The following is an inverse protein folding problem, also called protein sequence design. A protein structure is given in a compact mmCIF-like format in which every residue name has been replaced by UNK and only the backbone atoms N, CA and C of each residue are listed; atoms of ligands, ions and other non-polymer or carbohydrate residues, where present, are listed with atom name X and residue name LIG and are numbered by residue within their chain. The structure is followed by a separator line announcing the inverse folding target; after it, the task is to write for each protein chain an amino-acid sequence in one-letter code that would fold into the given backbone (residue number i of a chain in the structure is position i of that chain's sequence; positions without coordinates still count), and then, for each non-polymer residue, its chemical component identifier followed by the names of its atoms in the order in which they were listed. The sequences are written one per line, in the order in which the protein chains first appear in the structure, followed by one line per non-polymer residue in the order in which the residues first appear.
data_IF_377159195787
#
_entry.id   IF_377159195787
#
_cell.length_a   1.000
_cell.length_b   1.000
_cell.length_c   1.000
_cell.angle_alpha   90.00
_cell.angle_beta   90.00
_cell.angle_gamma   90.00
#
_symmetry.space_group_name_H-M   'P 1'
#
loop_
_entity.id
_entity.type
_entity.pdbx_description
1 polymer ?
#
# COMPACT_ATOMS: atom_id res chain seq x y z
N UNK A 1 -12.75 -20.49 48.47
CA UNK A 1 -11.69 -19.38 48.15
C UNK A 1 -11.14 -18.92 46.60
N UNK A 2 -11.18 -18.63 45.67
CA UNK A 2 -10.73 -19.07 44.30
C UNK A 2 -8.89 -18.21 44.28
N UNK A 3 -8.21 -18.93 44.06
CA UNK A 3 -6.87 -18.54 43.88
C UNK A 3 -6.53 -16.85 43.10
N UNK A 4 -5.29 -16.52 43.88
CA UNK A 4 -5.03 -15.43 42.80
C UNK A 4 -4.74 -15.11 40.83
N UNK A 5 -5.51 -14.24 40.60
CA UNK A 5 -5.08 -14.57 38.56
C UNK A 5 -3.75 -14.70 38.25
N UNK A 6 -3.78 -15.71 37.36
CA UNK A 6 -2.12 -15.70 36.73
C UNK A 6 -1.93 -14.27 35.97
N UNK A 7 -0.38 -14.35 35.41
CA UNK A 7 0.30 -13.35 34.72
C UNK A 7 -0.59 -13.03 32.97
N UNK A 8 -0.61 -11.90 33.16
CA UNK A 8 -0.79 -11.20 31.58
C UNK A 8 0.63 -11.94 31.18
N UNK A 9 -0.01 -12.37 29.55
CA UNK A 9 0.45 -12.94 28.58
C UNK A 9 1.75 -11.94 27.68
N UNK A 10 2.42 -12.34 27.27
CA UNK A 10 3.08 -11.03 26.27
C UNK A 10 2.23 -10.24 25.47
N UNK A 11 2.87 -8.67 24.57
CA UNK A 11 2.24 -7.69 23.52
C UNK A 11 2.53 -8.75 21.95
N UNK A 12 1.32 -9.21 21.62
CA UNK A 12 1.66 -9.85 19.80
C UNK A 12 2.58 -8.96 19.19
N UNK A 13 3.26 -9.02 17.83
CA UNK A 13 4.12 -8.84 16.94
C UNK A 13 3.30 -7.26 16.64
N UNK A 14 3.74 -6.10 16.39
CA UNK A 14 3.53 -4.96 16.03
C UNK A 14 3.83 -5.50 14.28
N UNK A 15 2.75 -4.18 13.20
CA UNK A 15 2.34 -5.01 12.15
C UNK A 15 3.95 -4.02 11.07
N UNK A 16 3.64 -4.33 9.62
CA UNK A 16 4.72 -3.64 9.18
C UNK A 16 5.05 -2.21 9.33
N UNK A 17 6.14 -1.52 9.36
CA UNK A 17 6.08 0.17 9.39
C UNK A 17 6.15 0.34 8.47
N UNK A 18 5.18 1.17 8.09
CA UNK A 18 5.33 1.98 6.54
C UNK A 18 4.19 2.62 6.50
N UNK A 19 4.04 4.10 6.02
CA UNK A 19 3.19 4.40 5.24
C UNK A 19 3.24 4.16 3.73
N UNK A 20 2.42 3.75 2.73
CA UNK A 20 2.71 3.95 1.38
C UNK A 20 2.48 5.28 1.23
N UNK A 21 2.99 5.79 0.34
CA UNK A 21 2.98 7.50 -0.59
C UNK A 21 1.83 6.80 -1.59
N UNK A 22 0.87 7.41 -1.83
CA UNK A 22 -0.16 6.76 -3.09
C UNK A 22 0.23 7.54 -4.45
N UNK A 23 0.33 6.58 -5.14
CA UNK A 23 1.05 7.59 -6.63
C UNK A 23 0.27 8.23 -7.46
N UNK A 24 0.67 9.25 -8.11
CA UNK A 24 -0.35 9.92 -8.92
C UNK A 24 -1.51 9.41 -9.81
N UNK A 25 -2.77 10.09 -9.50
CA UNK A 25 -3.65 9.92 -10.15
C UNK A 25 -4.00 9.64 -11.84
N UNK A 26 -4.08 8.87 -12.82
CA UNK A 26 -4.63 8.54 -14.07
C UNK A 26 -5.90 9.45 -14.38
N UNK A 27 -6.20 9.81 -15.22
CA UNK A 27 -7.21 10.01 -16.09
C UNK A 27 -7.86 8.37 -16.32
N UNK A 28 -9.45 8.26 -16.52
CA UNK A 28 -10.19 7.40 -17.26
C UNK A 28 -9.95 7.49 -18.47
N UNK A 29 -9.33 6.38 -19.62
CA UNK A 29 -9.43 6.29 -20.81
C UNK A 29 -10.48 6.06 -21.78
N UNK A 30 -10.77 6.53 -22.33
CA UNK A 30 -12.33 6.82 -23.29
C UNK A 30 -12.14 6.59 -24.70
N UNK A 31 -10.56 6.08 -25.02
CA UNK A 31 -10.78 5.60 -26.49
C UNK A 31 -9.38 4.67 -26.60
N UNK A 32 -8.98 3.80 -27.04
CA UNK A 32 -7.97 2.63 -27.56
C UNK A 32 -6.35 3.44 -27.39
N UNK A 33 -6.32 4.18 -28.05
CA UNK A 33 -5.11 5.44 -27.95
C UNK A 33 -5.10 5.78 -26.90
N UNK A 34 -6.18 6.57 -25.76
CA UNK A 34 -5.79 6.71 -24.15
C UNK A 34 -5.24 5.67 -23.64
N UNK A 35 -5.69 4.33 -24.11
CA UNK A 35 -4.99 3.35 -22.75
C UNK A 35 -4.04 2.98 -22.67
N UNK A 36 -3.20 3.06 -23.88
CA UNK A 36 -1.40 2.97 -23.53
C UNK A 36 -1.02 4.17 -22.91
N UNK A 37 -0.69 5.11 -23.22
CA UNK A 37 -0.64 6.55 -22.81
C UNK A 37 -1.01 6.44 -21.26
N UNK A 38 -2.28 6.74 -20.93
CA UNK A 38 -2.78 6.49 -19.44
C UNK A 38 -2.11 5.19 -18.51
N UNK A 39 -2.15 4.06 -19.64
CA UNK A 39 -1.15 2.88 -18.73
C UNK A 39 0.11 2.71 -18.37
N UNK A 40 0.81 3.53 -19.43
CA UNK A 40 2.47 3.81 -19.19
C UNK A 40 2.38 5.35 -18.22
N UNK A 41 1.61 6.25 -17.85
CA UNK A 41 1.53 6.86 -16.53
C UNK A 41 1.45 6.79 -15.31
N UNK A 42 0.32 5.46 -15.60
CA UNK A 42 0.29 4.82 -14.48
C UNK A 42 1.95 3.90 -13.99
N UNK A 43 1.86 3.40 -14.81
CA UNK A 43 3.31 2.93 -14.28
C UNK A 43 4.17 3.62 -14.34
N UNK A 44 4.39 4.80 -14.68
CA UNK A 44 5.45 5.75 -13.88
C UNK A 44 5.13 6.44 -12.67
N UNK A 45 4.04 6.20 -12.71
CA UNK A 45 3.48 7.14 -11.21
C UNK A 45 3.75 6.44 -9.75
N UNK A 46 3.49 5.00 -10.29
CA UNK A 46 3.33 3.80 -9.41
C UNK A 46 5.61 3.94 -8.91
N UNK A 47 6.37 3.85 -10.49
CA UNK A 47 7.35 4.12 -9.96
C UNK A 47 8.32 5.02 -9.32
N UNK A 48 7.82 5.90 -9.68
CA UNK A 48 8.09 7.77 -8.86
C UNK A 48 7.33 7.34 -7.24
N UNK A 49 6.35 6.47 -6.98
CA UNK A 49 5.67 6.70 -5.80
C UNK A 49 6.43 5.02 -4.93
N UNK A 50 7.77 4.35 -5.72
CA UNK A 50 8.70 3.88 -5.13
C UNK A 50 7.72 2.34 -4.98
N UNK A 51 6.57 1.89 -5.63
CA UNK A 51 5.88 0.76 -5.69
C UNK A 51 6.53 -0.39 -6.08
N UNK A 52 7.13 0.36 -7.25
CA UNK A 52 7.37 -0.71 -8.46
C UNK A 52 9.06 -0.67 -8.02
N UNK A 53 9.56 -1.95 -8.50
CA UNK A 53 11.26 -1.58 -8.92
C UNK A 53 11.50 -0.34 -10.14
N UNK A 54 12.44 -0.34 -10.35
CA UNK A 54 13.22 0.33 -11.54
C UNK A 54 13.85 -0.70 -12.45
#
# INVERSE_FOLDING_TARGET
ATGPAGPTGATGATGPAGTVTPAAAVGNATTVDDIVEDFNALLANLRDAGLLER
#
